data_IF_071744780008
#
_entry.id   IF_071744780008
#
_cell.length_a   1.000
_cell.length_b   1.000
_cell.length_c   1.000
_cell.angle_alpha   90.00
_cell.angle_beta   90.00
_cell.angle_gamma   90.00
#
_symmetry.space_group_name_H-M   'P 1'
#
loop_
_entity.id
_entity.type
_entity.pdbx_description
1 polymer ?
#
# COMPACT_ATOMS: atom_id res chain seq x y z
N UNK A 1 -7.45 -16.33 12.42
CA UNK A 1 -7.69 -15.45 11.26
C UNK A 1 -6.56 -14.53 11.48
N UNK A 2 -5.56 -14.33 9.85
CA UNK A 2 -4.42 -13.62 10.58
C UNK A 2 -4.60 -12.27 9.52
N UNK A 3 -4.16 -11.16 10.43
CA UNK A 3 -3.53 -9.64 10.33
C UNK A 3 -2.15 -9.81 10.25
N UNK A 4 -1.37 -10.65 10.23
CA UNK A 4 -0.26 -10.75 9.68
C UNK A 4 0.37 -11.32 8.92
N UNK A 5 1.36 -10.48 8.04
CA UNK A 5 2.67 -11.17 6.96
C UNK A 5 3.89 -11.25 7.32
N UNK A 6 4.26 -11.90 6.75
CA UNK A 6 6.08 -12.16 6.95
C UNK A 6 6.61 -13.30 7.68
N UNK A 7 7.94 -13.52 7.11
CA UNK A 7 8.38 -14.82 7.99
C UNK A 7 9.42 -14.58 9.22
N UNK A 8 10.69 -14.04 8.71
CA UNK A 8 11.69 -13.43 10.08
C UNK A 8 10.77 -12.21 10.37
N UNK A 9 10.48 -11.18 9.25
CA UNK A 9 10.10 -9.77 9.75
C UNK A 9 8.52 -10.32 9.52
N UNK A 10 8.14 -10.67 11.06
CA UNK A 10 6.54 -10.68 11.03
C UNK A 10 6.20 -9.25 11.23
N UNK A 11 4.63 -8.94 10.50
CA UNK A 11 4.36 -7.67 11.08
C UNK A 11 2.62 -8.06 11.45
N UNK A 12 1.85 -7.65 12.50
CA UNK A 12 0.85 -8.34 12.82
C UNK A 12 0.28 -6.65 13.17
N UNK A 13 -1.01 -6.32 12.66
CA UNK A 13 -2.28 -4.94 12.32
C UNK A 13 -2.83 -5.37 13.17
N UNK A 14 -3.70 -4.88 13.95
CA UNK A 14 -4.70 -4.54 14.75
C UNK A 14 -5.78 -3.63 15.14
N UNK A 15 -6.51 -3.54 15.94
CA UNK A 15 -7.43 -2.50 16.03
C UNK A 15 -8.42 -2.26 15.21
N UNK A 16 -9.45 -1.25 14.97
CA UNK A 16 -10.40 -0.58 14.54
C UNK A 16 -10.68 0.89 14.00
N UNK A 17 -11.23 1.01 12.77
CA UNK A 17 -11.21 2.60 12.67
C UNK A 17 -11.93 3.30 13.78
N UNK A 18 -13.13 2.92 14.51
CA UNK A 18 -13.58 3.25 15.32
C UNK A 18 -13.50 2.74 17.18
N UNK A 19 -12.20 2.07 16.75
CA UNK A 19 -11.63 1.86 18.17
C UNK A 19 -10.84 2.76 18.69
N UNK A 20 -10.26 2.30 20.16
CA UNK A 20 -9.69 3.29 20.84
C UNK A 20 -8.41 3.38 20.96
N UNK A 21 -7.82 2.49 19.31
CA UNK A 21 -6.45 2.91 18.90
C UNK A 21 -6.40 2.16 17.35
N UNK A 22 -5.11 2.11 16.93
CA UNK A 22 -5.07 1.23 15.82
C UNK A 22 -3.61 0.83 16.03
N UNK A 23 -2.63 0.21 15.86
CA UNK A 23 -1.41 -0.37 15.83
C UNK A 23 -1.10 -1.72 14.87
N UNK A 24 0.38 -1.87 15.43
CA UNK A 24 1.10 -2.65 14.62
C UNK A 24 1.93 -3.20 16.07
N UNK A 25 2.58 -4.53 15.43
CA UNK A 25 3.05 -5.76 16.16
C UNK A 25 4.29 -5.74 15.10
N UNK A 26 5.93 -5.67 15.44
CA UNK A 26 6.37 -6.28 14.25
C UNK A 26 7.93 -6.66 15.22
N UNK A 27 7.98 -7.81 15.03
CA UNK A 27 8.64 -9.02 15.09
C UNK A 27 9.99 -9.37 14.68
N UNK A 28 10.77 -9.57 14.63
CA UNK A 28 12.05 -9.78 13.88
C UNK A 28 13.32 -8.77 13.52
N UNK A 29 12.68 -7.57 14.04
CA UNK A 29 13.63 -6.57 13.68
C UNK A 29 14.67 -6.66 14.05
N UNK A 30 16.27 -6.47 13.66
CA UNK A 30 17.74 -6.44 13.90
C UNK A 30 17.29 -5.23 15.40
N UNK A 31 18.65 -6.04 16.19
CA UNK A 31 18.76 -4.46 17.47
C UNK A 31 20.05 -3.88 16.78
N UNK A 32 19.58 -2.60 16.98
CA UNK A 32 20.72 -1.67 16.79
C UNK A 32 20.32 -0.22 15.75
N UNK A 33 19.47 -1.14 14.94
CA UNK A 33 19.19 -0.07 14.07
C UNK A 33 18.31 0.96 14.46
N UNK A 34 18.97 2.06 14.15
CA UNK A 34 18.37 3.45 14.44
C UNK A 34 17.31 3.92 13.42
N UNK A 35 16.35 4.35 14.31
CA UNK A 35 15.24 4.91 13.95
C UNK A 35 14.75 6.89 13.27
N UNK A 36 15.06 7.15 12.52
CA UNK A 36 14.78 8.57 11.93
C UNK A 36 12.76 8.88 12.28
N UNK A 37 12.40 9.01 13.56
CA UNK A 37 11.63 9.82 13.94
C UNK A 37 10.92 10.79 12.84
N UNK A 38 11.22 11.93 12.78
CA UNK A 38 10.97 12.93 11.86
C UNK A 38 11.29 12.71 10.43
N UNK A 39 12.02 11.20 9.64
CA UNK A 39 11.65 10.85 8.38
C UNK A 39 10.49 9.64 8.58
N UNK A 40 10.21 9.12 9.55
CA UNK A 40 9.18 8.60 9.50
C UNK A 40 7.54 9.45 9.88
N UNK A 41 7.81 10.10 10.54
CA UNK A 41 6.48 11.40 10.98
C UNK A 41 6.39 11.57 9.18
N UNK A 42 6.97 12.65 8.64
CA UNK A 42 7.34 12.88 6.87
C UNK A 42 6.82 11.93 6.62
N UNK A 43 7.20 10.33 6.69
CA UNK A 43 6.34 9.59 5.61
C UNK A 43 5.33 8.78 5.62
N UNK A 44 4.51 8.86 7.21
CA UNK A 44 3.23 9.02 7.77
C UNK A 44 2.18 10.17 7.33
N UNK A 45 2.82 11.11 7.53
CA UNK A 45 2.03 12.66 6.76
C UNK A 45 1.60 12.63 5.43
N UNK A 46 2.62 11.71 4.53
CA UNK A 46 2.09 11.70 3.26
C UNK A 46 0.76 10.79 2.78
N UNK A 47 0.18 9.82 3.79
CA UNK A 47 -0.92 9.25 3.89
C UNK A 47 -1.84 10.13 4.63
N UNK A 48 -1.88 10.88 5.66
CA UNK A 48 -2.50 11.65 6.00
C UNK A 48 -4.03 12.00 5.28
N UNK A 49 -5.45 11.84 5.80
CA UNK A 49 -6.27 12.54 5.06
C UNK A 49 -6.57 13.86 5.32
N UNK A 50 -7.38 15.07 4.89
CA UNK A 50 -7.18 16.54 5.04
C UNK A 50 -6.55 17.40 5.19
N UNK A 51 -5.59 17.12 3.64
CA UNK A 51 -4.22 17.98 3.09
C UNK A 51 -4.90 18.53 2.04
N UNK A 52 -5.77 18.25 1.17
CA UNK A 52 -5.95 18.57 0.06
C UNK A 52 -7.21 18.75 -0.05
N UNK A 53 -8.44 19.13 -0.90
CA UNK A 53 -10.00 19.13 -1.45
C UNK A 53 -10.22 17.83 -2.37
N UNK A 54 -8.82 17.02 -2.66
CA UNK A 54 -8.86 15.45 -3.28
C UNK A 54 -9.11 14.60 -2.22
N UNK A 55 -9.21 14.77 -0.48
CA UNK A 55 -9.25 13.49 0.10
C UNK A 55 -10.45 13.92 1.10
N UNK A 56 -10.73 13.36 1.79
CA UNK A 56 -11.98 13.22 2.88
C UNK A 56 -11.42 14.50 3.94
N UNK A 57 -12.22 15.22 4.48
CA UNK A 57 -11.64 16.39 5.71
C UNK A 57 -11.74 15.90 6.93
N UNK A 58 -11.48 14.43 7.25
CA UNK A 58 -11.24 13.94 8.36
C UNK A 58 -9.75 14.38 8.71
N UNK A 59 -9.56 14.74 9.90
CA UNK A 59 -7.86 15.05 10.23
C UNK A 59 -7.37 14.36 11.72
N UNK A 60 -6.87 13.38 11.33
CA UNK A 60 -5.96 12.39 12.07
C UNK A 60 -4.44 12.87 12.34
N UNK A 61 -3.75 13.02 13.90
CA UNK A 61 -2.78 13.28 14.10
C UNK A 61 -1.40 12.20 13.19
N UNK A 62 -1.95 10.96 13.45
CA UNK A 62 -1.44 9.13 12.76
C UNK A 62 0.27 9.36 13.45
N UNK A 63 0.16 9.90 14.57
CA UNK A 63 1.41 10.30 15.49
C UNK A 63 1.63 8.68 16.00
N UNK A 64 2.98 7.76 15.79
CA UNK A 64 3.15 6.55 16.65
C UNK A 64 3.45 7.10 18.26
N UNK A 65 3.21 5.82 18.49
CA UNK A 65 3.21 6.31 20.44
C UNK A 65 3.76 4.55 20.39
N UNK A 66 5.35 4.33 20.46
CA UNK A 66 6.05 3.13 20.62
C UNK A 66 5.64 2.58 22.38
N UNK A 67 5.58 1.44 22.01
CA UNK A 67 5.18 0.69 23.62
C UNK A 67 6.32 0.12 23.67
N UNK A 68 6.98 -0.65 22.87
CA UNK A 68 7.85 -0.98 22.86
C UNK A 68 9.11 -1.33 22.04
N UNK A 69 10.29 -2.13 21.97
CA UNK A 69 11.09 -2.40 20.39
C UNK A 69 12.01 -1.47 20.77
N UNK A 70 12.12 -0.13 21.20
CA UNK A 70 12.88 0.91 20.39
C UNK A 70 12.88 1.87 21.74
N UNK A 71 14.38 1.72 22.24
CA UNK A 71 14.97 2.83 22.94
C UNK A 71 15.92 3.63 22.72
N UNK A 72 15.59 5.14 23.20
CA UNK A 72 16.59 6.49 22.64
C UNK A 72 16.41 6.09 20.87
N UNK A 73 15.25 6.26 20.60
CA UNK A 73 15.05 6.12 19.08
C UNK A 73 16.42 4.67 18.14
N UNK A 74 16.73 3.47 18.94
CA UNK A 74 17.01 2.60 18.41
C UNK A 74 16.48 1.42 18.93
N UNK A 75 16.41 0.36 17.64
CA UNK A 75 15.97 -0.75 17.54
C UNK A 75 16.44 -2.06 18.96
N UNK A 76 16.06 -2.49 20.19
CA UNK A 76 16.54 -3.39 21.12
C UNK A 76 16.60 -4.77 20.54
N UNK A 77 15.70 -5.20 19.65
CA UNK A 77 15.67 -6.54 19.49
C UNK A 77 13.77 -7.15 20.09
N UNK A 78 13.45 -6.62 20.91
CA UNK A 78 12.37 -7.20 21.56
C UNK A 78 11.12 -6.78 20.33
N UNK A 79 10.34 -7.41 19.94
CA UNK A 79 8.91 -6.81 19.12
C UNK A 79 8.70 -5.69 19.71
N UNK A 80 8.80 -4.77 18.31
CA UNK A 80 7.95 -3.51 18.34
C UNK A 80 6.40 -3.23 18.63
N UNK A 81 6.49 -2.70 19.62
CA UNK A 81 4.83 -2.18 19.10
C UNK A 81 4.66 -0.71 19.16
N UNK A 82 3.51 -0.21 18.30
CA UNK A 82 2.95 0.97 17.95
C UNK A 82 1.80 1.31 18.14
N UNK A 83 1.28 2.02 18.62
CA UNK A 83 -0.19 2.42 18.02
C UNK A 83 -0.40 4.15 18.24
N UNK A 84 -1.64 3.72 17.12
CA UNK A 84 -2.56 5.65 16.78
C UNK A 84 -3.43 5.63 17.64
N UNK A 85 -3.70 7.14 18.57
CA UNK A 85 -4.70 6.78 18.77
C UNK A 85 -5.82 7.56 17.74
N UNK A 86 -7.45 7.02 17.80
CA UNK A 86 -8.20 7.42 17.00
C UNK A 86 -8.76 8.81 17.75
N UNK A 87 -9.09 9.51 17.13
CA UNK A 87 -9.42 11.36 17.93
C UNK A 87 -10.72 11.64 17.03
N UNK A 88 -10.51 11.47 15.71
CA UNK A 88 -11.65 12.14 15.21
C UNK A 88 -12.98 10.83 14.60
N UNK A 89 -13.44 10.49 15.44
CA UNK A 89 -14.63 9.83 15.91
C UNK A 89 -16.17 9.88 15.36
N UNK A 90 -16.90 9.87 14.52
CA UNK A 90 -18.38 10.24 14.25
C UNK A 90 -19.17 8.96 13.76
N UNK A 91 -19.43 8.32 15.61
CA UNK A 91 -19.75 6.99 15.26
C UNK A 91 -21.38 6.71 14.85
N UNK A 92 -22.01 8.02 14.90
CA UNK A 92 -23.61 8.33 14.59
C UNK A 92 -23.85 7.99 13.08
N UNK A 93 -22.56 8.50 12.36
CA UNK A 93 -22.64 8.53 10.75
C UNK A 93 -22.95 6.97 10.07
N UNK A 94 -22.58 6.08 11.14
CA UNK A 94 -22.93 4.69 10.40
C UNK A 94 -24.10 3.56 10.97
N UNK A 95 -24.78 4.51 12.00
CA UNK A 95 -26.25 3.27 12.58
C UNK A 95 -26.83 2.68 11.70
N UNK A 96 -27.53 3.21 10.67
CA UNK A 96 -27.56 2.93 9.25
C UNK A 96 -26.79 1.34 8.24
N UNK A 97 -25.46 1.59 8.42
CA UNK A 97 -24.76 0.36 7.62
C UNK A 97 -24.87 -0.44 8.37
N UNK A 98 -25.15 -1.09 9.67
CA UNK A 98 -25.53 -1.92 10.44
C UNK A 98 -26.14 -3.06 10.02
N UNK A 99 -27.12 -2.58 9.61
CA UNK A 99 -28.51 -3.60 8.48
C UNK A 99 -28.18 -3.69 7.42
N UNK A 100 -27.93 -2.58 6.30
CA UNK A 100 -27.57 -2.10 5.14
C UNK A 100 -26.27 -1.76 4.60
N UNK A 101 -25.68 -3.78 4.14
CA UNK A 101 -24.44 -3.60 3.54
C UNK A 101 -24.19 -2.42 2.70
N UNK A 102 -22.72 -1.86 2.40
CA UNK A 102 -22.36 -1.12 1.81
C UNK A 102 -22.31 -1.88 -0.14
N UNK A 103 -22.14 -1.87 -1.33
CA UNK A 103 -22.19 -2.16 -2.40
C UNK A 103 -20.86 -2.64 -2.74
N UNK A 104 -19.96 -3.89 -2.35
CA UNK A 104 -18.50 -3.76 -2.84
C UNK A 104 -17.60 -3.41 -1.41
N UNK A 105 -18.18 -3.10 -0.40
CA UNK A 105 -17.54 -3.26 0.91
C UNK A 105 -17.59 -4.83 1.66
N UNK A 106 -16.75 -4.95 2.57
CA UNK A 106 -16.48 -5.86 3.14
C UNK A 106 -18.07 -6.30 4.21
N UNK A 107 -19.30 -5.17 4.30
CA UNK A 107 -19.87 -5.06 5.63
C UNK A 107 -20.82 -6.64 5.20
N UNK A 108 -21.10 -7.21 4.28
CA UNK A 108 -22.03 -8.67 4.42
C UNK A 108 -21.12 -9.47 4.66
N UNK A 109 -19.94 -9.44 3.85
CA UNK A 109 -18.66 -10.48 4.04
C UNK A 109 -18.45 -10.82 5.61
N UNK A 110 -17.93 -9.30 6.11
CA UNK A 110 -18.03 -9.68 7.79
C UNK A 110 -18.88 -10.14 8.57
N UNK A 111 -20.22 -9.48 8.07
CA UNK A 111 -21.36 -9.63 8.64
C UNK A 111 -21.51 -11.55 8.83
N UNK A 112 -21.49 -12.11 7.57
CA UNK A 112 -21.48 -13.77 7.53
C UNK A 112 -20.69 -14.30 8.43
N UNK A 113 -19.18 -13.69 7.96
CA UNK A 113 -17.85 -14.57 8.47
C UNK A 113 -18.07 -14.59 9.87
N UNK A 114 -18.86 -13.31 10.89
CA UNK A 114 -18.29 -13.64 12.24
C UNK A 114 -19.84 -13.16 12.89
N UNK A 115 -20.92 -13.62 12.29
CA UNK A 115 -22.20 -14.33 12.83
C UNK A 115 -23.00 -12.66 12.93
N UNK A 116 -22.80 -11.54 12.48
CA UNK A 116 -23.13 -9.87 12.86
C UNK A 116 -21.94 -9.76 13.80
N UNK A 117 -21.31 -10.44 14.63
CA UNK A 117 -20.48 -9.58 15.86
C UNK A 117 -19.71 -8.59 15.53
N UNK A 118 -19.35 -8.31 14.17
CA UNK A 118 -17.93 -7.63 13.53
C UNK A 118 -18.32 -6.15 13.91
N UNK A 119 -17.57 -5.44 14.86
CA UNK A 119 -17.81 -3.54 14.45
C UNK A 119 -17.46 -3.14 13.42
N UNK A 120 -18.66 -2.57 12.47
CA UNK A 120 -18.11 -2.36 11.04
C UNK A 120 -18.25 -0.59 10.88
N UNK A 121 -18.39 -0.21 12.31
CA UNK A 121 -18.24 1.41 12.25
C UNK A 121 -17.42 1.98 11.79
N UNK A 122 -16.93 2.51 10.96
CA UNK A 122 -16.02 3.61 10.05
C UNK A 122 -15.45 2.31 8.95
N UNK A 123 -16.27 1.28 8.89
CA UNK A 123 -15.68 -0.10 8.04
C UNK A 123 -14.54 -1.13 8.99
N UNK A 124 -14.49 -0.79 10.14
CA UNK A 124 -14.38 -1.42 11.23
C UNK A 124 -12.70 -1.89 11.14
N UNK A 125 -12.59 -3.10 11.19
CA UNK A 125 -10.67 -3.86 10.92
C UNK A 125 -10.37 -3.74 9.35
N UNK A 126 -11.28 -3.27 8.42
CA UNK A 126 -11.29 -3.61 7.07
C UNK A 126 -11.04 -1.73 6.50
N UNK A 127 -11.46 -1.06 7.40
CA UNK A 127 -10.69 0.91 6.67
C UNK A 127 -9.49 0.67 6.66
N UNK A 128 -9.90 1.65 5.74
CA UNK A 128 -8.55 2.39 4.41
C UNK A 128 -7.45 3.20 5.98
N UNK A 129 -7.86 2.73 6.95
CA UNK A 129 -7.93 3.32 8.54
C UNK A 129 -6.47 2.49 8.55
N UNK A 130 -6.37 1.41 8.53
CA UNK A 130 -5.29 0.21 9.08
C UNK A 130 -4.30 0.20 8.38
N UNK A 131 -4.52 0.92 7.36
CA UNK A 131 -2.92 1.26 6.15
C UNK A 131 -1.90 2.25 7.27
N UNK A 132 -1.74 3.07 8.31
CA UNK A 132 -1.29 3.90 8.88
C UNK A 132 -0.36 2.90 9.68
N UNK A 133 -0.82 1.96 10.55
CA UNK A 133 0.39 0.97 11.20
C UNK A 133 1.26 0.39 10.11
N UNK A 134 0.44 -0.29 8.60
CA UNK A 134 1.62 -0.74 7.67
C UNK A 134 2.89 0.31 7.23
N UNK A 135 2.36 1.41 7.39
CA UNK A 135 3.38 2.83 7.35
C UNK A 135 4.34 3.06 8.15
N UNK A 136 3.53 2.48 9.25
CA UNK A 136 5.23 2.36 10.60
C UNK A 136 6.24 1.36 10.32
N UNK A 137 5.74 0.34 10.16
CA UNK A 137 6.25 -0.62 9.56
C UNK A 137 7.06 -0.74 8.32
N UNK A 138 6.21 -0.42 7.34
CA UNK A 138 7.40 0.05 5.86
C UNK A 138 8.50 1.74 5.94
N UNK A 139 8.17 2.30 7.19
CA UNK A 139 8.61 3.74 7.20
C UNK A 139 10.16 3.14 7.95
N UNK A 140 10.01 1.83 8.86
CA UNK A 140 11.17 1.81 9.51
C UNK A 140 11.86 1.11 8.42
N UNK A 141 11.28 -0.26 7.72
CA UNK A 141 11.63 -1.06 7.11
C UNK A 141 12.32 -0.10 5.82
N UNK A 142 11.92 1.02 5.08
CA UNK A 142 12.42 1.71 4.19
C UNK A 142 13.69 2.29 4.43
N UNK A 143 13.86 2.94 5.99
CA UNK A 143 15.08 3.41 6.33
C UNK A 143 16.29 2.34 6.87
N UNK A 144 15.93 1.09 7.10
CA UNK A 144 16.98 0.10 7.06
C UNK A 144 17.10 -0.50 5.83
N UNK A 145 16.53 -0.41 5.18
CA UNK A 145 16.73 -1.38 3.56
C UNK A 145 18.01 0.04 3.17
N UNK A 146 17.44 1.66 3.65
CA UNK A 146 18.39 2.65 2.74
C UNK A 146 19.97 2.53 3.39
N UNK A 147 20.10 2.28 4.43
CA UNK A 147 21.29 2.06 5.16
C UNK A 147 22.02 1.03 4.10
N UNK A 148 20.98 -0.04 3.43
CA UNK A 148 21.79 -1.31 2.93
C UNK A 148 21.35 -0.96 1.59
N UNK A 149 21.43 0.07 1.07
CA UNK A 149 21.61 0.69 -0.65
C UNK A 149 20.36 0.15 -1.21
N UNK A 150 19.49 -0.21 -0.71
CA UNK A 150 17.81 -0.45 -1.58
C UNK A 150 17.20 0.74 -0.65
N UNK A 151 16.37 1.26 -1.93
CA UNK A 151 15.59 2.24 -1.87
C UNK A 151 14.42 1.52 -2.69
N UNK A 152 12.67 2.03 -1.70
CA UNK A 152 11.86 1.69 -2.38
C UNK A 152 10.99 2.91 -2.57
N UNK A 153 10.58 3.52 -3.79
CA UNK A 153 9.83 4.64 -4.29
C UNK A 153 8.46 4.21 -4.84
N UNK A 154 6.70 5.03 -4.90
CA UNK A 154 6.13 5.05 -5.76
C UNK A 154 5.56 6.29 -6.02
N UNK A 155 4.67 6.04 -7.05
CA UNK A 155 4.15 7.17 -7.96
C UNK A 155 2.42 6.71 -8.21
N UNK A 156 1.78 7.99 -8.06
CA UNK A 156 0.64 7.44 -8.59
C UNK A 156 0.36 7.49 -10.53
N UNK A 157 0.61 6.27 -10.57
CA UNK A 157 0.57 5.64 -12.00
C UNK A 157 -0.39 5.77 -13.00
N UNK A 158 -2.08 6.09 -12.44
CA UNK A 158 -3.45 6.48 -12.93
C UNK A 158 -4.75 6.54 -12.06
N UNK A 159 -5.13 7.64 -12.54
CA UNK A 159 -6.88 7.80 -12.06
C UNK A 159 -7.87 7.52 -12.92
N UNK A 160 -8.32 6.73 -12.99
CA UNK A 160 -9.57 6.12 -13.89
C UNK A 160 -8.59 6.21 -15.32
N UNK A 161 -9.27 6.84 -16.54
CA UNK A 161 -8.60 6.89 -17.69
C UNK A 161 -7.60 7.60 -18.12
N UNK A 162 -6.69 8.64 -16.32
CA UNK A 162 -5.54 9.25 -16.92
C UNK A 162 -4.95 8.92 -16.14
N UNK A 163 -3.48 8.71 -17.00
CA UNK A 163 -2.29 7.81 -17.02
C UNK A 163 -0.99 9.16 -16.43
N UNK A 164 -0.19 8.66 -16.01
CA UNK A 164 1.48 8.82 -15.93
C UNK A 164 2.24 8.60 -16.42
N UNK A 165 3.13 9.21 -16.94
CA UNK A 165 4.62 8.48 -17.39
C UNK A 165 5.05 7.13 -16.45
N UNK A 166 6.07 6.34 -16.88
CA UNK A 166 6.18 5.18 -16.30
C UNK A 166 7.56 5.42 -15.49
N UNK A 167 8.11 5.05 -14.51
CA UNK A 167 9.71 4.85 -14.05
C UNK A 167 10.57 4.40 -15.15
N UNK A 168 11.45 5.17 -15.65
CA UNK A 168 12.87 4.83 -16.33
C UNK A 168 13.04 3.48 -16.16
N UNK A 169 13.74 3.09 -16.74
CA UNK A 169 14.77 1.66 -16.88
C UNK A 169 15.41 1.65 -15.59
N UNK A 170 16.31 2.71 -15.45
CA UNK A 170 16.81 2.92 -14.21
C UNK A 170 16.78 3.70 -13.60
N UNK A 171 15.59 4.13 -12.50
CA UNK A 171 15.38 4.56 -11.64
C UNK A 171 16.13 5.16 -10.44
N UNK A 172 16.36 6.14 -9.56
CA UNK A 172 17.04 6.53 -8.89
C UNK A 172 16.66 7.10 -7.60
N UNK A 173 17.07 6.81 -6.67
CA UNK A 173 16.82 7.18 -5.11
C UNK A 173 16.52 8.93 -5.06
N UNK A 174 17.14 10.10 -5.74
CA UNK A 174 16.67 10.81 -5.50
C UNK A 174 15.53 11.33 -6.55
N UNK A 175 14.77 10.85 -7.95
CA UNK A 175 13.68 10.60 -8.29
C UNK A 175 12.26 10.40 -7.49
N UNK A 176 12.85 9.08 -6.05
CA UNK A 176 11.93 8.54 -5.57
C UNK A 176 11.75 9.40 -4.32
N UNK A 177 12.38 10.18 -3.81
CA UNK A 177 12.79 11.96 -3.13
C UNK A 177 12.22 12.74 -3.81
N UNK A 178 12.06 13.22 -5.00
CA UNK A 178 11.64 14.01 -5.83
C UNK A 178 10.32 14.18 -6.01
N UNK A 179 9.62 12.67 -6.33
CA UNK A 179 8.02 12.30 -6.20
C UNK A 179 7.17 12.48 -5.04
N UNK A 180 8.12 11.99 -3.74
CA UNK A 180 7.38 11.93 -2.99
C UNK A 180 7.69 13.15 -1.65
N UNK A 181 8.24 14.48 -2.27
CA UNK A 181 8.35 15.81 -2.07
C UNK A 181 6.85 16.28 -2.28
N UNK A 182 6.55 15.84 -3.69
CA UNK A 182 4.98 16.29 -4.58
C UNK A 182 3.72 16.14 -3.33
N UNK A 183 3.48 17.18 -3.97
CA UNK A 183 1.84 17.33 -2.78
C UNK A 183 0.72 15.95 -3.52
N UNK A 184 1.19 16.17 -4.76
CA UNK A 184 0.05 15.12 -5.94
C UNK A 184 1.51 14.07 -6.36
N UNK A 185 1.66 13.03 -5.96
CA UNK A 185 2.57 12.22 -6.18
C UNK A 185 3.02 11.46 -7.76
N UNK A 186 3.23 12.30 -8.57
CA UNK A 186 3.48 11.63 -10.04
C UNK A 186 4.63 11.93 -10.50
N UNK A 187 4.77 11.42 -11.72
CA UNK A 187 6.48 12.11 -12.47
C UNK A 187 5.99 13.21 -13.26
N UNK A 188 4.84 12.95 -14.00
CA UNK A 188 4.74 14.68 -15.14
C UNK A 188 3.37 14.97 -14.49
N UNK A 189 3.86 16.36 -13.94
CA UNK A 189 3.02 17.43 -13.27
C UNK A 189 1.31 17.34 -14.28
N UNK A 190 1.90 17.69 -15.81
CA UNK A 190 0.54 17.45 -16.44
C UNK A 190 -0.47 16.88 -16.19
N UNK A 191 -0.21 15.58 -16.74
CA UNK A 191 -1.02 14.16 -16.41
C UNK A 191 -1.51 14.46 -14.36
N UNK A 192 -0.86 14.87 -13.78
CA UNK A 192 -1.05 14.67 -12.21
C UNK A 192 -2.65 16.01 -12.51
N UNK A 193 -1.94 17.39 -13.71
CA UNK A 193 -3.60 18.01 -13.18
C UNK A 193 -4.43 18.07 -13.83
N UNK A 194 -4.33 16.54 -14.45
CA UNK A 194 -5.21 15.98 -15.27
C UNK A 194 -6.38 14.23 -14.40
N UNK A 195 -5.54 14.48 -13.55
CA UNK A 195 -6.17 13.39 -12.92
C UNK A 195 -6.59 14.20 -11.59
N UNK A 196 -6.08 15.04 -10.68
CA UNK A 196 -6.89 16.24 -10.32
C UNK A 196 -8.40 16.63 -10.52
N UNK A 197 -7.94 17.11 -11.57
CA UNK A 197 -9.74 17.39 -12.59
C UNK A 197 -10.18 16.35 -12.50
N UNK A 198 -10.16 15.01 -12.95
CA UNK A 198 -11.11 14.32 -13.14
C UNK A 198 -11.66 13.54 -11.46
N UNK A 199 -10.43 13.30 -10.60
CA UNK A 199 -11.21 13.75 -9.17
C UNK A 199 -12.27 14.36 -8.67
N UNK A 200 -12.26 15.72 -8.93
CA UNK A 200 -12.86 16.64 -8.37
C UNK A 200 -14.01 16.62 -9.31
N UNK A 201 -13.82 16.22 -10.52
CA UNK A 201 -15.17 16.00 -11.34
C UNK A 201 -16.30 14.75 -10.87
N UNK A 202 -15.64 13.54 -10.59
CA UNK A 202 -15.93 12.63 -9.38
C UNK A 202 -16.95 13.02 -8.13
N UNK A 203 -16.02 13.64 -7.43
CA UNK A 203 -16.52 14.65 -6.32
C UNK A 203 -17.55 14.92 -6.05
N UNK A 204 -17.90 16.17 -7.43
CA UNK A 204 -19.09 16.80 -7.90
C UNK A 204 -20.44 16.35 -8.02
N UNK A 205 -19.88 14.75 -8.76
CA UNK A 205 -21.10 13.89 -9.46
C UNK A 205 -21.18 12.66 -7.88
N UNK A 206 -20.88 13.36 -6.81
CA UNK A 206 -21.13 12.57 -5.53
C UNK A 206 -20.37 11.23 -5.73
N UNK A 207 -19.95 10.64 -6.38
CA UNK A 207 -19.37 9.58 -6.41
C UNK A 207 -17.69 9.13 -6.57
N UNK A 208 -16.89 8.64 -7.16
CA UNK A 208 -15.50 7.93 -6.92
C UNK A 208 -14.59 7.20 -7.83
N UNK A 209 -13.91 7.31 -7.89
CA UNK A 209 -12.23 6.97 -9.23
C UNK A 209 -11.70 6.24 -8.34
N UNK A 210 -11.27 4.78 -9.07
CA UNK A 210 -10.08 4.00 -8.61
C UNK A 210 -8.43 4.84 -9.34
N UNK A 211 -7.38 3.99 -9.05
CA UNK A 211 -6.15 4.18 -9.69
C UNK A 211 -5.44 3.23 -9.67
N UNK A 212 -4.25 3.25 -10.23
CA UNK A 212 -3.30 2.53 -10.27
C UNK A 212 -1.97 2.99 -9.45
N UNK A 213 -0.92 2.75 -8.77
CA UNK A 213 0.35 3.08 -8.26
C UNK A 213 1.41 1.95 -8.71
N UNK A 214 2.01 2.50 -9.29
CA UNK A 214 3.54 2.26 -9.49
C UNK A 214 4.64 2.49 -8.13
N UNK A 215 5.22 0.96 -8.33
CA UNK A 215 6.17 1.06 -7.24
C UNK A 215 7.69 0.59 -7.64
N UNK A 216 8.69 0.54 -7.39
CA UNK A 216 9.96 0.59 -8.01
C UNK A 216 10.72 0.23 -6.60
N UNK A 217 11.94 -0.54 -6.71
CA UNK A 217 12.84 -1.14 -5.66
C UNK A 217 13.66 -1.32 -6.61
N UNK A 218 15.01 -0.62 -6.11
CA UNK A 218 16.23 -0.50 -6.77
C UNK A 218 17.16 -0.27 -5.87
N UNK A 219 18.73 -1.40 -6.12
CA UNK A 219 19.73 -1.82 -5.02
C UNK A 219 19.46 -3.10 -4.93
N UNK A 220 18.54 -3.83 -4.70
CA UNK A 220 18.64 -5.61 -4.87
C UNK A 220 19.34 -5.87 -5.34
N UNK A 221 20.04 -7.13 -4.82
CA UNK A 221 20.95 -8.23 -4.80
C UNK A 221 20.42 -8.96 -6.15
N UNK A 222 20.71 -9.05 -7.03
CA UNK A 222 20.60 -10.62 -8.34
C UNK A 222 20.56 -11.70 -7.06
N UNK A 223 19.42 -12.93 -7.32
CA UNK A 223 19.32 -13.91 -6.24
C UNK A 223 18.26 -14.20 -4.67
N UNK A 224 17.64 -13.03 -4.83
CA UNK A 224 17.04 -13.28 -3.88
C UNK A 224 15.50 -13.47 -4.15
N UNK A 225 14.73 -14.17 -3.77
CA UNK A 225 13.84 -14.95 -3.88
C UNK A 225 13.77 -16.68 -3.62
N UNK A 226 12.94 -17.31 -4.31
CA UNK A 226 12.40 -18.67 -4.07
C UNK A 226 11.95 -18.95 -5.59
N UNK A 227 12.18 -19.93 -6.31
CA UNK A 227 11.00 -20.58 -7.14
C UNK A 227 9.99 -20.73 -6.79
N UNK A 228 8.64 -21.06 -7.95
CA UNK A 228 7.39 -21.40 -7.89
C UNK A 228 6.52 -20.65 -6.48
N UNK A 229 6.46 -21.33 -5.63
CA UNK A 229 5.43 -20.23 -4.61
C UNK A 229 6.04 -19.73 -3.55
N UNK A 230 6.81 -19.19 -3.51
CA UNK A 230 7.62 -18.36 -2.34
C UNK A 230 8.72 -17.21 -3.16
N UNK A 231 8.73 -17.29 -4.40
CA UNK A 231 8.99 -16.35 -5.41
C UNK A 231 8.61 -15.12 -4.36
N UNK A 232 9.43 -14.31 -5.10
CA UNK A 232 9.54 -12.55 -4.62
C UNK A 232 7.86 -12.06 -4.94
N UNK A 233 7.38 -12.31 -6.37
CA UNK A 233 6.32 -11.74 -6.88
C UNK A 233 5.24 -12.46 -5.94
N UNK A 234 4.97 -13.35 -5.48
CA UNK A 234 3.91 -14.25 -4.69
C UNK A 234 4.43 -13.81 -2.98
N UNK A 235 5.27 -13.38 -2.44
CA UNK A 235 4.98 -13.03 -1.14
C UNK A 235 4.72 -11.44 -1.34
N UNK A 236 5.24 -10.44 -2.49
CA UNK A 236 4.76 -9.33 -2.54
C UNK A 236 3.22 -9.18 -3.04
N UNK A 237 2.65 -9.76 -4.06
CA UNK A 237 1.40 -9.82 -4.57
C UNK A 237 0.65 -10.46 -3.02
N UNK A 238 0.87 -11.41 -2.44
CA UNK A 238 0.18 -11.58 -1.01
C UNK A 238 0.45 -10.62 0.30
N UNK A 239 1.20 -10.01 0.21
CA UNK A 239 1.09 -8.66 1.38
C UNK A 239 0.64 -7.44 0.57
N UNK A 240 0.53 -7.54 -0.49
CA UNK A 240 -0.25 -6.16 -1.23
C UNK A 240 -1.73 -6.51 -1.32
N UNK A 241 -2.17 -7.59 -1.70
CA UNK A 241 -3.20 -7.99 -1.48
C UNK A 241 -4.20 -7.63 0.06
N UNK A 242 -3.48 -7.48 0.80
CA UNK A 242 -3.79 -6.96 2.36
C UNK A 242 -4.10 -5.76 2.84
N UNK A 243 -3.64 -4.86 1.71
CA UNK A 243 -4.22 -3.23 1.35
C UNK A 243 -5.56 -3.54 1.04
N UNK A 244 -6.39 -2.52 1.53
CA UNK A 244 -7.67 -2.52 1.89
C UNK A 244 -7.72 -1.55 0.14
N UNK A 245 -8.73 -1.95 -0.89
CA UNK A 245 -9.70 -1.55 -1.83
C UNK A 245 -8.24 -2.36 -2.95
N UNK A 246 -7.36 -3.22 -2.83
CA UNK A 246 -6.51 -3.37 -3.75
C UNK A 246 -7.17 -5.01 -4.60
N UNK A 247 -7.06 -4.80 -5.80
CA UNK A 247 -7.86 -5.63 -6.65
C UNK A 247 -6.98 -6.29 -8.05
N UNK A 248 -5.86 -5.38 -7.82
CA UNK A 248 -4.98 -6.36 -8.86
C UNK A 248 -3.47 -5.65 -8.71
N UNK A 249 -2.25 -6.67 -8.61
CA UNK A 249 -1.02 -6.60 -8.65
C UNK A 249 -0.11 -7.16 -9.72
N UNK A 250 0.39 -6.59 -10.91
CA UNK A 250 1.20 -7.09 -12.03
C UNK A 250 2.74 -6.54 -11.22
N UNK A 251 3.39 -7.34 -12.38
CA UNK A 251 5.11 -6.61 -12.10
C UNK A 251 5.34 -6.88 -13.68
N UNK A 252 6.35 -5.79 -13.86
CA UNK A 252 6.76 -5.56 -15.33
C UNK A 252 5.88 -4.49 -16.34
N UNK A 253 5.50 -5.77 -17.15
CA UNK A 253 4.55 -5.23 -18.53
C UNK A 253 3.24 -5.77 -17.76
N UNK A 254 3.43 -6.82 -16.83
CA UNK A 254 1.99 -7.38 -16.27
C UNK A 254 1.55 -8.39 -17.09
N UNK A 255 -0.40 -7.82 -17.44
CA UNK A 255 -1.35 -8.18 -18.63
C UNK A 255 -0.68 -7.81 -19.75
N UNK A 256 -0.12 -6.51 -20.07
CA UNK A 256 0.60 -6.38 -21.38
C UNK A 256 1.52 -7.24 -22.23
N UNK A 257 2.33 -7.91 -21.60
CA UNK A 257 3.20 -9.32 -21.86
C UNK A 257 2.15 -10.02 -22.66
N UNK A 258 1.05 -10.01 -22.21
CA UNK A 258 0.43 -11.43 -23.23
C UNK A 258 0.40 -10.95 -24.73
N UNK A 259 0.45 -9.84 -24.83
CA UNK A 259 -0.11 -9.09 -26.23
C UNK A 259 1.22 -9.06 -27.20
N UNK A 260 1.97 -9.84 -26.69
CA UNK A 260 3.76 -9.09 -27.38
C UNK A 260 4.03 -10.58 -28.04
N UNK A 261 5.05 -11.08 -28.75
CA UNK A 261 5.58 -12.06 -29.40
C UNK A 261 7.33 -12.15 -28.28
N UNK A 262 7.43 -13.35 -27.75
CA UNK A 262 8.83 -13.79 -27.33
C UNK A 262 9.72 -12.86 -27.63
N UNK A 263 10.07 -12.63 -28.80
CA UNK A 263 11.20 -11.73 -29.07
C UNK A 263 10.95 -10.36 -28.92
N UNK A 264 9.70 -9.65 -28.19
CA UNK A 264 9.18 -8.82 -28.10
C UNK A 264 9.82 -8.29 -26.92
N UNK A 265 8.95 -9.52 -26.20
CA UNK A 265 8.92 -9.20 -24.90
C UNK A 265 10.07 -9.71 -23.58
N UNK A 266 10.77 -10.31 -24.58
CA UNK A 266 12.31 -11.06 -23.87
C UNK A 266 13.49 -9.67 -23.49
N UNK A 267 13.55 -9.76 -22.20
CA UNK A 267 14.72 -8.89 -21.97
C UNK A 267 16.13 -9.47 -22.20
N UNK A 268 17.12 -8.80 -22.97
CA UNK A 268 18.22 -9.31 -23.85
C UNK A 268 19.08 -8.70 -22.25
N UNK A 269 19.80 -9.91 -22.09
CA UNK A 269 21.17 -10.04 -21.54
C UNK A 269 22.45 -9.05 -22.16
N UNK A 270 23.29 -8.00 -21.23
CA UNK A 270 24.01 -7.68 -21.37
C UNK A 270 25.33 -7.17 -20.29
N UNK A 271 26.28 -6.80 -20.29
CA UNK A 271 27.14 -6.78 -19.08
C UNK A 271 27.49 -4.97 -19.37
N UNK A 272 27.19 -4.26 -18.03
CA UNK A 272 27.79 -3.26 -17.58
C UNK A 272 28.50 -2.92 -16.11
N UNK A 273 29.66 -2.45 -16.51
CA UNK A 273 30.48 -2.15 -15.95
C UNK A 273 30.97 -3.28 -14.94
N UNK A 274 30.87 -4.68 -15.53
CA UNK A 274 31.34 -5.70 -14.75
C UNK A 274 30.20 -6.58 -14.46
N UNK A 275 28.69 -6.22 -14.25
CA UNK A 275 27.92 -6.83 -13.99
C UNK A 275 27.04 -7.23 -14.93
N UNK A 276 25.93 -8.32 -14.71
CA UNK A 276 25.12 -8.60 -15.52
C UNK A 276 24.13 -8.19 -15.69
N UNK A 277 23.55 -7.23 -16.31
CA UNK A 277 22.28 -6.32 -16.46
C UNK A 277 21.40 -6.78 -17.84
N UNK A 278 19.70 -6.44 -18.21
CA UNK A 278 19.53 -6.38 -19.02
C UNK A 278 18.52 -5.04 -20.03
N UNK A 279 18.64 -4.86 -20.95
CA UNK A 279 18.69 -4.10 -22.09
C UNK A 279 17.05 -3.00 -21.61
N UNK A 280 16.63 -3.70 -21.30
CA UNK A 280 14.98 -3.70 -20.74
C UNK A 280 14.47 -4.50 -19.58
N UNK A 281 13.49 -4.10 -19.00
CA UNK A 281 12.95 -4.40 -17.60
C UNK A 281 11.48 -5.27 -17.71
N UNK A 282 10.77 -5.76 -19.01
CA UNK A 282 9.87 -6.11 -19.34
C UNK A 282 8.94 -7.01 -17.88
N UNK A 283 10.08 -7.99 -17.58
CA UNK A 283 9.98 -8.96 -16.69
C UNK A 283 9.67 -7.89 -15.02
N UNK A 284 10.36 -6.79 -14.64
CA UNK A 284 9.91 -6.11 -14.07
C UNK A 284 10.94 -6.62 -12.69
N UNK A 285 12.31 -6.88 -13.34
CA UNK A 285 13.58 -6.91 -12.45
C UNK A 285 13.20 -8.57 -11.66
N UNK A 286 12.31 -9.39 -11.65
CA UNK A 286 12.31 -11.27 -11.74
C UNK A 286 11.80 -11.81 -12.72
N UNK A 287 12.59 -12.85 -12.28
CA UNK A 287 12.81 -14.28 -13.36
C UNK A 287 12.71 -15.54 -12.25
N UNK A 288 11.68 -16.24 -12.81
CA UNK A 288 11.66 -17.41 -11.86
C UNK A 288 11.53 -17.14 -10.24
N UNK A 289 10.49 -16.01 -10.11
CA UNK A 289 10.32 -15.83 -8.59
C UNK A 289 12.11 -15.14 -7.75
N UNK A 290 13.21 -14.93 -8.67
CA UNK A 290 14.19 -14.50 -8.34
C UNK A 290 14.80 -13.06 -8.67
N UNK A 291 15.06 -11.97 -7.72
CA UNK A 291 15.90 -11.04 -8.42
C UNK A 291 16.81 -11.14 -9.62
N UNK A 292 17.16 -10.24 -10.53
CA UNK A 292 17.81 -10.54 -11.14
C UNK A 292 18.88 -8.93 -11.26
N UNK A 293 18.76 -8.36 -9.70
CA UNK A 293 19.85 -6.92 -9.79
C UNK A 293 18.94 -5.67 -10.51
N UNK A 294 18.29 -6.02 -11.48
CA UNK A 294 17.89 -4.89 -12.21
C UNK A 294 16.14 -4.10 -11.13
N UNK A 295 16.16 -3.38 -11.24
CA UNK A 295 14.91 -2.74 -11.04
C UNK A 295 13.66 -3.56 -10.13
N UNK A 296 12.87 -3.86 -9.47
CA UNK A 296 11.84 -4.49 -8.89
C UNK A 296 10.79 -2.93 -9.18
N UNK A 297 9.84 -3.94 -10.60
CA UNK A 297 8.89 -2.91 -10.59
C UNK A 297 7.38 -4.00 -10.63
N UNK A 298 6.71 -2.72 -9.95
CA UNK A 298 5.11 -3.63 -9.96
C UNK A 298 4.33 -2.70 -9.67
N UNK A 299 2.94 -3.01 -10.02
CA UNK A 299 1.91 -1.73 -9.93
C UNK A 299 0.64 -2.47 -9.64
N UNK A 300 -0.23 -1.51 -8.51
CA UNK A 300 -1.08 -1.99 -7.55
C UNK A 300 -2.41 -1.40 -7.62
N UNK A 301 -3.70 -1.88 -8.41
CA UNK A 301 -4.99 -1.32 -8.99
C UNK A 301 -5.65 -1.42 -7.81
N UNK A 302 -6.30 -0.37 -7.21
CA UNK A 302 -7.16 0.38 -6.22
C UNK A 302 -8.34 0.49 -6.77
N UNK A 303 -9.46 -0.19 -6.64
CA UNK A 303 -10.74 0.16 -6.88
C UNK A 303 -11.30 1.36 -6.41
N UNK A 304 -12.47 2.14 -7.03
CA UNK A 304 -13.11 3.26 -6.10
C UNK A 304 -13.93 3.01 -4.63
N UNK A 305 -13.85 4.01 -4.16
CA UNK A 305 -14.44 4.37 -2.63
C UNK A 305 -15.91 3.59 -2.82
N UNK A 306 -16.33 2.37 -2.38
CA UNK A 306 -17.31 2.13 -2.12
C UNK A 306 -18.38 2.96 -1.57
N UNK A 307 -18.02 3.55 -0.46
CA UNK A 307 -18.73 4.83 0.19
C UNK A 307 -18.97 6.06 -0.82
N UNK A 308 -19.86 6.18 -1.06
CA UNK A 308 -20.73 7.35 -2.18
C UNK A 308 -21.84 7.63 -1.80
N UNK A 309 -21.83 9.04 -2.26
CA UNK A 309 -23.28 9.80 -1.72
C UNK A 309 -24.27 9.30 -2.67
N UNK A 310 -24.13 9.05 -3.59
CA UNK A 310 -25.22 8.17 -4.60
C UNK A 310 -25.97 7.35 -3.89
N UNK A 311 -27.50 7.19 -3.95
CA UNK A 311 -28.10 6.16 -3.98
C UNK A 311 -27.73 4.86 -4.20
N UNK A 312 -27.89 3.80 -3.99
CA UNK A 312 -27.34 2.20 -4.18
C UNK A 312 -28.25 1.19 -3.55
N UNK A 313 -28.45 0.44 -4.58
CA UNK A 313 -29.27 -0.93 -4.88
C UNK A 313 -28.03 -1.58 -3.78
N UNK A 314 -28.94 -2.05 -2.30
CA UNK A 314 -28.32 -3.02 -1.71
C UNK A 314 -29.54 -4.18 -0.58
N UNK A 315 -29.76 -4.65 0.15
CA UNK A 315 -30.48 -5.04 1.13
C UNK A 315 -30.33 -4.67 2.83
N UNK A 316 -31.37 -4.89 3.50
CA UNK A 316 -31.81 -5.34 4.79
C UNK A 316 -31.14 -6.50 5.02
N UNK A 317 -30.05 -6.64 5.89
CA UNK A 317 -29.72 -7.52 6.74
C UNK A 317 -30.84 -8.40 7.24
N UNK A 318 -31.61 -7.83 8.41
CA UNK A 318 -32.72 -8.00 8.88
C UNK A 318 -34.04 -8.56 8.62
N UNK A 319 -34.29 -8.22 7.40
CA UNK A 319 -35.56 -8.49 6.59
C UNK A 319 -35.32 -9.12 5.65
N UNK A 320 -34.06 -9.33 5.48
CA UNK A 320 -33.70 -10.63 3.92
C UNK A 320 -34.41 -9.90 2.66
N UNK A 321 -34.49 -8.63 2.33
CA UNK A 321 -35.39 -7.52 1.78
C UNK A 321 -34.44 -6.94 1.00
N UNK A 322 -34.68 -6.32 -1.02
CA UNK A 322 -34.01 -5.30 -1.16
C UNK A 322 -34.37 -4.10 -0.27
N UNK A 323 -33.21 -3.05 -0.74
CA UNK A 323 -33.50 -2.18 -0.17
C UNK A 323 -32.39 -0.83 -0.45
N UNK A 324 -32.27 0.59 -0.71
CA UNK A 324 -31.89 1.30 -1.02
C UNK A 324 -30.93 2.01 0.56
N UNK A 325 -29.60 2.63 -0.15
CA UNK A 325 -28.40 3.18 1.06
C UNK A 325 -28.08 4.43 0.37
N UNK A 326 -28.28 5.10 0.85
CA UNK A 326 -27.04 6.54 0.63
C UNK A 326 -26.29 7.02 1.54
N UNK A 327 -25.22 7.12 1.04
CA UNK A 327 -24.06 7.14 2.17
C UNK A 327 -23.86 8.71 2.40
N UNK A 328 -24.02 9.05 4.00
CA UNK A 328 -24.27 10.58 4.77
C UNK A 328 -22.78 10.46 4.86
N UNK A 329 -21.53 11.00 4.29
CA UNK A 329 -20.58 11.02 5.03
C UNK A 329 -19.23 11.77 4.55
N UNK A 330 -18.29 11.82 5.00
CA UNK A 330 -17.26 12.16 4.86
C UNK A 330 -15.87 11.34 4.01
N UNK A 331 -15.80 11.11 2.79
CA UNK A 331 -15.39 10.05 1.60
C UNK A 331 -14.48 10.33 0.84
N UNK A 332 -13.75 9.87 0.74
CA UNK A 332 -12.62 10.35 -0.86
C UNK A 332 -13.10 10.04 -1.75
N UNK A 333 -13.02 10.80 -3.05
CA UNK A 333 -13.39 10.50 -3.90
C UNK A 333 -12.04 9.45 -4.81
N UNK A 334 -11.08 9.68 -4.40
CA UNK A 334 -10.11 8.61 -4.69
C UNK A 334 -9.00 8.72 -3.73
N UNK A 335 -8.54 7.43 -3.55
CA UNK A 335 -7.91 7.00 -2.48
C UNK A 335 -6.31 6.54 -3.09
N UNK A 336 -6.43 6.95 -4.43
CA UNK A 336 -5.10 5.92 -4.87
C UNK A 336 -4.14 6.65 -4.82
N UNK A 337 -4.04 8.30 -4.94
CA UNK A 337 -3.00 9.03 -4.37
C UNK A 337 -2.63 8.94 -2.74
N UNK A 338 -3.03 8.70 -1.76
CA UNK A 338 -3.11 8.50 -0.60
C UNK A 338 -2.75 6.74 -0.30
N UNK A 339 -2.67 6.05 -1.74
CA UNK A 339 -1.99 5.07 -1.20
C UNK A 339 -0.42 4.26 -1.75
N UNK A 340 -0.17 5.57 -2.54
CA UNK A 340 1.56 5.50 -2.36
C UNK A 340 2.51 5.31 -1.63
N UNK A 341 2.56 5.85 -0.48
CA UNK A 341 2.83 5.47 0.49
C UNK A 341 2.70 4.16 1.14
N UNK A 342 1.30 3.54 1.01
CA UNK A 342 1.20 2.59 1.69
C UNK A 342 1.72 1.21 0.60
N UNK A 343 1.48 1.54 -0.43
CA UNK A 343 2.49 0.50 -1.76
C UNK A 343 4.15 0.37 -1.25
N UNK A 344 4.33 1.58 -1.14
CA UNK A 344 5.76 1.63 -0.37
C UNK A 344 6.30 1.12 0.26
N UNK A 345 5.44 0.89 1.77
CA UNK A 345 5.67 0.58 2.87
C UNK A 345 5.37 -0.94 2.99
N UNK A 346 4.32 -1.35 2.26
CA UNK A 346 4.13 -3.02 2.44
C UNK A 346 5.54 -3.54 1.31
N UNK A 347 5.89 -3.08 0.37
CA UNK A 347 7.02 -3.17 -0.53
C UNK A 347 8.12 -3.56 0.29
N UNK A 348 8.77 -2.49 0.90
CA UNK A 348 9.80 -2.39 1.68
C UNK A 348 9.85 -2.96 2.92
N UNK A 349 8.47 -3.65 3.40
CA UNK A 349 8.56 -4.65 4.67
C UNK A 349 8.72 -5.87 3.64
N UNK A 350 7.89 -6.12 3.13
CA UNK A 350 8.45 -7.93 2.33
C UNK A 350 10.10 -8.05 1.85
N UNK A 351 10.47 -7.14 1.08
CA UNK A 351 11.57 -6.85 0.60
C UNK A 351 12.59 -6.68 2.22
N UNK A 352 12.69 -5.94 2.70
CA UNK A 352 13.40 -5.88 4.11
C UNK A 352 13.59 -7.40 4.62
N UNK A 353 12.06 -8.53 4.88
CA UNK A 353 11.59 -9.89 5.22
C UNK A 353 12.87 -10.68 4.67
N UNK A 354 12.53 -10.77 3.16
CA UNK A 354 13.63 -11.35 2.19
C UNK A 354 14.99 -11.40 2.52
N UNK A 355 15.47 -9.53 2.60
CA UNK A 355 16.94 -9.36 2.70
C UNK A 355 16.82 -10.43 4.00
N UNK A 356 16.12 -10.41 5.54
CA UNK A 356 16.58 -10.95 6.40
C UNK A 356 17.08 -12.25 6.23
N UNK A 357 15.85 -12.87 5.75
CA UNK A 357 16.39 -14.20 5.32
C UNK A 357 17.56 -14.73 4.70
N UNK A 358 18.62 -14.34 4.23
CA UNK A 358 19.62 -14.17 4.00
C UNK A 358 19.39 -14.86 2.34
N UNK A 359 20.88 -14.83 1.57
CA UNK A 359 21.25 -15.33 0.23
C UNK A 359 21.80 -16.62 0.95
N UNK A 360 21.34 -17.78 0.13
CA UNK A 360 21.26 -18.89 0.09
C UNK A 360 22.54 -19.17 -1.19
N UNK A 361 23.03 -17.85 -1.53
CA UNK A 361 24.34 -18.21 -2.75
C UNK A 361 25.39 -17.06 -2.46
N UNK A 362 26.52 -17.66 -2.15
CA UNK A 362 28.62 -17.66 -1.53
C UNK A 362 28.24 -17.07 -3.39
N UNK A 363 28.56 -16.03 -3.49
CA UNK A 363 29.60 -15.36 -4.95
C UNK A 363 30.81 -14.61 -4.13
#
# INVERSE_FOLDING_TARGET
>A
MSSEFGRLLRVSVFGQSHGRAIGVNIDGLPAGEAIDLDALNAFLDRRKPGKSPLSTARRESDTPIFLSGVENSVTCGAPLCAIIENSDQHSKDYSELADKPRPSHADYTAWVKWGGQADMRGGGHFSGRLTAPLCIAGGIAKQILARRGVYVGAHLSSVGTETDDRFPLHPTAALFDEVAAKAFPVLNDEAGERMQSLILQAREQQDSVGGTVECAAIGLPAGLGDPMFNGIENRLAAALFGIPAVKGVEFGLGFGSSALHGSENNDPFTVEHGRIVTETNRAGGILGGITTGMPVILRVALKPTPSIAQAQKTVSLSQGAPAQLEIKGRHDPCIAHRAVPVVEAVTATVLLDLLLEGHHGTF
#
